data_IF_134317018499
#
_entry.id   IF_134317018499
#
_cell.length_a   1.000
_cell.length_b   1.000
_cell.length_c   1.000
_cell.angle_alpha   90.00
_cell.angle_beta   90.00
_cell.angle_gamma   90.00
#
_symmetry.space_group_name_H-M   'P 1'
#
loop_
_entity.id
_entity.type
_entity.pdbx_description
1 polymer ?
#
# COMPACT_ATOMS: atom_id res chain seq x y z
N UNK A 1 10.24 -7.96 10.76
CA UNK A 1 8.76 -8.90 10.54
C UNK A 1 8.30 -8.63 9.48
N UNK A 2 8.31 -10.05 8.51
CA UNK A 2 7.82 -10.11 7.09
C UNK A 2 6.37 -9.91 7.07
N UNK A 3 5.88 -8.92 6.82
CA UNK A 3 4.33 -8.48 6.67
C UNK A 3 4.07 -7.28 5.07
N UNK A 4 2.80 -7.21 5.22
CA UNK A 4 2.92 -6.10 3.91
C UNK A 4 3.17 -4.87 4.78
N UNK A 5 4.01 -4.09 3.88
CA UNK A 5 4.98 -2.47 4.13
C UNK A 5 3.64 -1.82 2.89
N UNK A 6 3.27 -0.66 3.30
CA UNK A 6 3.15 0.74 2.40
C UNK A 6 3.56 1.97 2.17
N UNK A 7 4.06 2.30 1.86
CA UNK A 7 4.37 3.97 1.11
C UNK A 7 3.52 4.73 0.98
N UNK A 8 3.53 5.70 1.60
CA UNK A 8 2.27 6.54 1.37
C UNK A 8 2.68 7.98 0.76
N UNK A 9 2.16 8.85 -0.25
CA UNK A 9 2.25 9.71 -0.28
C UNK A 9 1.25 11.07 0.39
N UNK A 10 1.85 11.43 1.68
CA UNK A 10 1.05 11.92 2.16
C UNK A 10 0.77 13.68 2.75
N UNK A 11 -0.60 13.84 2.86
CA UNK A 11 -1.10 15.32 2.80
C UNK A 11 -1.13 15.50 3.73
N UNK A 12 -0.03 16.08 4.68
CA UNK A 12 -0.13 16.60 6.26
C UNK A 12 -1.61 17.76 6.69
N UNK A 13 -2.20 18.26 5.64
CA UNK A 13 -3.35 18.62 6.16
C UNK A 13 -4.39 17.84 6.47
N UNK A 14 -4.14 16.59 5.69
CA UNK A 14 -5.29 15.96 6.01
C UNK A 14 -5.12 15.21 7.72
N UNK A 15 -4.05 15.10 8.26
CA UNK A 15 -3.84 14.92 9.59
C UNK A 15 -4.36 16.05 10.64
N UNK A 16 -3.87 17.19 10.05
CA UNK A 16 -4.46 19.02 10.63
C UNK A 16 -5.96 19.04 10.35
N UNK A 17 -6.65 18.70 9.26
CA UNK A 17 -7.90 18.78 9.34
C UNK A 17 -9.17 18.13 9.21
N UNK A 18 -8.71 16.46 9.34
CA UNK A 18 -9.69 15.56 9.16
C UNK A 18 -9.06 14.92 10.83
N UNK A 19 -8.10 14.82 10.69
CA UNK A 19 -8.08 13.05 11.88
C UNK A 19 -7.91 14.47 13.28
N UNK A 20 -6.76 15.44 13.51
CA UNK A 20 -6.92 16.38 14.93
C UNK A 20 -7.66 17.18 15.06
N UNK A 21 -8.96 17.48 14.50
CA UNK A 21 -10.00 17.65 14.99
C UNK A 21 -11.24 16.52 15.46
N UNK A 22 -11.12 15.65 15.38
CA UNK A 22 -11.93 14.48 15.43
C UNK A 22 -10.77 13.54 16.77
N UNK A 23 -9.84 13.41 16.96
CA UNK A 23 -9.17 13.50 18.05
C UNK A 23 -9.78 14.36 19.20
N UNK A 24 -9.17 15.53 19.00
CA UNK A 24 -9.89 16.36 20.24
C UNK A 24 -10.82 16.65 20.59
N UNK A 25 -12.08 15.91 19.74
CA UNK A 25 -13.40 15.81 20.05
C UNK A 25 -14.49 16.78 19.39
N UNK A 26 -13.81 17.64 18.81
CA UNK A 26 -14.13 18.31 17.66
C UNK A 26 -15.00 17.80 16.73
N UNK A 27 -16.08 18.85 15.64
CA UNK A 27 -16.55 18.06 14.52
C UNK A 27 -15.87 18.78 13.12
N UNK A 28 -16.16 17.72 12.08
CA UNK A 28 -15.67 17.93 10.81
C UNK A 28 -16.97 18.02 9.62
N UNK A 29 -17.03 18.73 8.60
CA UNK A 29 -17.30 18.39 7.33
C UNK A 29 -16.83 17.49 6.68
N UNK A 30 -17.43 15.98 7.03
CA UNK A 30 -16.76 14.75 6.54
C UNK A 30 -16.81 14.88 4.38
N UNK A 31 -17.68 15.63 4.20
CA UNK A 31 -18.11 15.43 2.60
C UNK A 31 -16.97 15.54 1.47
N UNK A 32 -16.16 16.70 2.33
CA UNK A 32 -15.11 16.77 1.17
C UNK A 32 -13.95 15.88 1.08
N UNK A 33 -14.11 14.85 1.89
CA UNK A 33 -13.26 13.98 2.04
C UNK A 33 -13.91 12.47 1.51
N UNK A 34 -15.08 12.55 1.73
CA UNK A 34 -15.80 11.03 1.03
C UNK A 34 -15.90 11.19 -0.55
N UNK A 35 -16.03 12.83 -0.99
CA UNK A 35 -16.20 12.80 -2.63
C UNK A 35 -14.62 12.96 -3.08
N UNK A 36 -13.65 12.70 -2.60
CA UNK A 36 -11.93 12.57 -2.55
C UNK A 36 -12.24 11.12 -2.62
N UNK A 37 -12.76 10.30 -1.74
CA UNK A 37 -12.41 8.95 -1.58
C UNK A 37 -13.11 7.98 -2.45
N UNK A 38 -14.73 8.50 -2.89
CA UNK A 38 -15.56 7.82 -3.86
C UNK A 38 -14.67 7.69 -5.01
N UNK A 39 -14.14 8.99 -5.89
CA UNK A 39 -13.45 9.37 -7.14
C UNK A 39 -11.98 8.32 -6.95
N UNK A 40 -11.47 8.51 -5.55
CA UNK A 40 -10.43 7.51 -5.60
C UNK A 40 -11.07 6.31 -5.58
N UNK A 41 -12.03 5.48 -5.12
CA UNK A 41 -12.32 3.94 -5.47
C UNK A 41 -12.61 2.96 -6.59
N UNK A 42 -13.27 4.45 -7.26
CA UNK A 42 -13.48 3.96 -8.82
C UNK A 42 -12.54 3.84 -9.70
N UNK A 43 -11.14 4.34 -9.21
CA UNK A 43 -10.17 4.25 -10.57
C UNK A 43 -9.48 2.57 -9.61
N UNK A 44 -9.33 3.01 -8.26
CA UNK A 44 -8.88 1.48 -7.71
C UNK A 44 -10.10 0.25 -8.23
N UNK A 45 -11.27 0.18 -8.22
CA UNK A 45 -11.67 -0.67 -8.02
C UNK A 45 -11.86 -1.65 -9.72
N UNK A 46 -11.66 -0.28 -10.72
CA UNK A 46 -11.58 -0.33 -12.23
C UNK A 46 -10.09 -1.33 -12.52
N UNK A 47 -9.32 -1.06 -11.95
CA UNK A 47 -7.63 -1.26 -12.04
C UNK A 47 -7.57 -2.72 -11.41
N UNK A 48 -8.50 -2.91 -10.15
CA UNK A 48 -8.14 -4.43 -9.45
C UNK A 48 -8.73 -5.28 -10.30
N UNK A 49 -9.85 -4.75 -11.45
CA UNK A 49 -9.99 -5.95 -12.00
C UNK A 49 -9.31 -6.21 -13.17
N UNK A 50 -8.65 -5.61 -13.54
CA UNK A 50 -7.93 -6.22 -14.38
C UNK A 50 -6.62 -6.88 -13.57
N UNK A 51 -6.11 -6.28 -12.46
CA UNK A 51 -4.99 -7.25 -11.59
C UNK A 51 -5.36 -8.69 -11.25
N UNK A 52 -6.57 -8.51 -11.21
CA UNK A 52 -6.91 -10.03 -11.17
C UNK A 52 -7.24 -11.07 -11.80
N UNK A 53 -7.42 -10.45 -13.30
CA UNK A 53 -7.51 -11.01 -14.57
C UNK A 53 -6.38 -11.44 -14.66
N UNK A 54 -4.95 -10.56 -14.54
CA UNK A 54 -3.43 -10.48 -14.44
C UNK A 54 -3.06 -11.81 -13.65
N UNK A 55 -3.40 -11.97 -12.63
CA UNK A 55 -3.33 -12.37 -11.21
C UNK A 55 -3.07 -14.32 -11.67
N UNK A 56 -4.60 -14.16 -11.99
CA UNK A 56 -4.95 -16.07 -12.86
C UNK A 56 -4.54 -16.23 -13.76
N UNK A 57 -4.60 -15.58 -14.68
CA UNK A 57 -3.58 -15.61 -15.84
C UNK A 57 -1.82 -16.26 -15.32
N UNK A 58 -0.99 -15.20 -14.28
CA UNK A 58 0.16 -15.64 -13.66
C UNK A 58 0.24 -17.11 -13.18
N UNK A 59 -1.04 -17.24 -12.17
CA UNK A 59 -1.16 -18.51 -11.57
C UNK A 59 -1.35 -19.91 -13.03
N UNK A 60 -2.31 -19.55 -13.94
CA UNK A 60 -2.38 -20.63 -14.77
C UNK A 60 -1.06 -20.72 -15.94
N UNK A 61 -0.05 -20.11 -15.52
CA UNK A 61 0.92 -20.38 -16.23
C UNK A 61 2.05 -21.09 -15.59
N UNK A 62 1.77 -21.48 -14.34
CA UNK A 62 2.33 -22.45 -13.58
C UNK A 62 1.57 -23.73 -13.54
N UNK A 63 2.23 -25.01 -13.39
CA UNK A 63 1.68 -26.29 -13.41
C UNK A 63 1.79 -26.71 -11.63
N UNK A 64 -0.04 -27.18 -11.69
CA UNK A 64 -0.30 -27.11 -10.53
C UNK A 64 0.36 -28.19 -9.59
N UNK A 65 1.14 -27.60 -8.24
CA UNK A 65 1.59 -28.43 -7.22
C UNK A 65 1.21 -29.55 -7.08
N UNK A 66 2.06 -30.53 -6.99
CA UNK A 66 1.61 -31.85 -6.99
C UNK A 66 1.18 -32.02 -5.41
N UNK A 67 0.05 -32.91 -4.77
CA UNK A 67 -0.56 -33.00 -4.31
C UNK A 67 -0.08 -33.51 -2.73
N UNK A 68 -0.16 -32.81 -1.77
CA UNK A 68 0.60 -33.06 -0.39
C UNK A 68 0.20 -34.22 0.11
N UNK A 69 -1.16 -34.41 0.27
CA UNK A 69 -1.52 -35.80 0.49
C UNK A 69 -2.33 -36.88 -0.71
N UNK A 70 -2.58 -38.01 -0.50
CA UNK A 70 -2.75 -38.71 -1.32
C UNK A 70 -1.44 -40.02 -1.52
N UNK A 71 -1.73 -41.27 -2.75
CA UNK A 71 -1.05 -42.41 -2.51
C UNK A 71 0.24 -41.71 -3.60
N UNK A 72 1.10 -42.61 -3.85
CA UNK A 72 2.61 -42.72 -4.52
C UNK A 72 2.22 -42.44 -6.11
N UNK A 73 1.40 -43.00 -6.39
CA UNK A 73 0.69 -43.30 -7.83
C UNK A 73 0.07 -41.51 -8.28
N UNK A 74 -0.50 -41.17 -7.45
CA UNK A 74 -1.14 -39.69 -7.32
C UNK A 74 0.17 -38.65 -7.50
N UNK A 75 0.66 -39.17 -6.73
CA UNK A 75 1.93 -38.26 -6.64
C UNK A 75 2.69 -38.37 -8.30
N UNK A 76 2.90 -39.30 -8.50
CA UNK A 76 4.14 -39.86 -9.62
C UNK A 76 3.04 -39.04 -11.02
N UNK A 77 1.77 -39.18 -10.88
CA UNK A 77 1.21 -38.55 -11.85
C UNK A 77 0.95 -36.88 -11.75
N UNK A 78 0.15 -36.34 -10.93
CA UNK A 78 0.82 -35.01 -10.47
C UNK A 78 2.29 -34.81 -11.15
N UNK A 79 3.03 -35.45 -10.93
CA UNK A 79 4.74 -35.22 -11.37
C UNK A 79 4.39 -35.26 -13.41
N UNK A 80 4.07 -36.38 -13.76
CA UNK A 80 3.82 -36.36 -14.97
C UNK A 80 3.42 -35.35 -15.74
N UNK A 81 1.98 -34.93 -15.14
CA UNK A 81 0.94 -34.05 -15.38
C UNK A 81 2.25 -32.62 -15.67
N UNK A 82 2.75 -32.56 -14.41
CA UNK A 82 3.53 -31.44 -14.18
C UNK A 82 4.53 -31.35 -16.20
N UNK A 83 4.87 -32.70 -16.73
CA UNK A 83 6.04 -32.82 -17.95
C UNK A 83 5.11 -32.19 -18.82
N UNK A 84 4.04 -32.56 -19.07
CA UNK A 84 2.78 -32.36 -20.09
C UNK A 84 2.24 -31.28 -20.08
N UNK A 85 2.62 -30.00 -18.79
CA UNK A 85 1.95 -29.23 -18.84
C UNK A 85 2.14 -27.95 -20.01
N UNK A 86 1.10 -27.36 -20.64
CA UNK A 86 1.52 -26.70 -21.56
C UNK A 86 0.55 -24.97 -21.12
N UNK A 87 1.18 -24.26 -20.58
CA UNK A 87 0.21 -22.77 -20.34
C UNK A 87 -0.62 -22.34 -21.47
N UNK A 88 -1.61 -21.66 -20.97
CA UNK A 88 -2.07 -21.00 -22.05
C UNK A 88 -1.41 -19.71 -23.21
N UNK A 89 -0.72 -19.35 -24.17
CA UNK A 89 -0.18 -18.43 -24.94
C UNK A 89 -0.52 -17.16 -24.57
N UNK A 90 -1.39 -16.82 -23.77
CA UNK A 90 -1.69 -15.60 -23.46
C UNK A 90 -0.93 -15.84 -21.99
N UNK A 91 -1.56 -16.67 -20.89
CA UNK A 91 -0.45 -16.61 -19.49
C UNK A 91 0.98 -16.69 -19.50
N UNK A 92 1.33 -17.18 -21.05
CA UNK A 92 2.58 -17.13 -20.89
C UNK A 92 3.19 -15.78 -21.20
N UNK A 93 2.66 -15.04 -22.42
CA UNK A 93 2.77 -13.49 -22.62
C UNK A 93 2.92 -12.75 -21.46
N UNK A 94 1.64 -12.79 -20.18
CA UNK A 94 1.72 -12.12 -18.81
C UNK A 94 3.17 -12.37 -17.88
N UNK A 95 3.29 -13.78 -17.88
CA UNK A 95 4.36 -14.20 -17.04
C UNK A 95 5.51 -13.61 -17.83
N UNK A 96 5.96 -13.22 -19.42
CA UNK A 96 7.21 -12.93 -19.22
C UNK A 96 7.03 -11.05 -19.17
N UNK A 97 5.54 -10.80 -19.61
CA UNK A 97 5.55 -9.21 -19.24
C UNK A 97 5.50 -8.22 -18.04
N UNK A 98 4.90 -8.77 -17.28
CA UNK A 98 4.40 -8.82 -15.88
C UNK A 98 5.05 -9.68 -14.43
N UNK A 99 5.75 -8.34 -13.72
CA UNK A 99 6.97 -8.36 -12.41
C UNK A 99 5.25 -8.88 -11.35
N UNK A 100 4.61 -9.70 -10.83
CA UNK A 100 4.17 -9.78 -9.62
C UNK A 100 4.16 -8.88 -8.82
N UNK A 101 5.33 -8.71 -7.89
CA UNK A 101 5.63 -7.81 -6.68
C UNK A 101 5.89 -6.27 -7.32
N UNK A 102 6.15 -5.71 -8.59
CA UNK A 102 5.77 -4.93 -8.82
C UNK A 102 4.79 -4.08 -9.24
N UNK A 103 3.96 -5.45 -10.45
CA UNK A 103 2.97 -4.43 -10.96
C UNK A 103 1.97 -5.00 -10.60
N UNK A 104 1.98 -6.07 -9.88
CA UNK A 104 0.30 -6.30 -9.41
C UNK A 104 0.02 -6.24 -8.05
N UNK A 105 1.44 -6.54 -7.29
CA UNK A 105 1.57 -5.86 -5.69
C UNK A 105 1.51 -5.08 -5.20
N UNK A 106 2.51 -3.92 -5.92
CA UNK A 106 4.34 -3.42 -6.13
C UNK A 106 3.60 -1.55 -5.81
N UNK A 107 2.68 -1.23 -7.14
CA UNK A 107 2.01 0.00 -7.60
C UNK A 107 0.98 0.13 -7.21
N UNK A 108 0.85 1.70 -6.86
CA UNK A 108 -0.89 1.76 -7.07
C UNK A 108 -1.66 1.18 -8.38
N UNK A 109 -1.16 1.50 -9.55
CA UNK A 109 -1.51 1.15 -11.00
C UNK A 109 -0.87 -0.16 -11.43
N UNK A 110 -1.22 -0.35 -12.74
CA UNK A 110 -0.43 -1.38 -13.43
C UNK A 110 0.65 -0.38 -14.66
N UNK A 111 1.98 -0.18 -14.22
CA UNK A 111 2.45 1.14 -14.62
C UNK A 111 3.88 0.23 -15.54
N UNK A 112 3.79 0.33 -17.14
CA UNK A 112 4.95 -0.34 -17.70
C UNK A 112 6.44 -0.11 -17.39
N UNK A 113 6.74 1.78 -16.98
CA UNK A 113 8.33 2.30 -17.35
C UNK A 113 9.02 1.79 -15.68
N UNK A 114 10.13 2.20 -15.98
CA UNK A 114 11.26 2.01 -15.06
C UNK A 114 11.52 2.91 -14.34
N UNK A 115 11.60 4.41 -14.75
CA UNK A 115 11.68 5.68 -14.33
C UNK A 115 10.94 5.97 -13.11
N UNK A 116 11.00 7.01 -12.05
CA UNK A 116 10.41 7.28 -11.12
C UNK A 116 9.77 8.12 -11.27
N UNK A 117 9.86 9.10 -12.14
CA UNK A 117 9.50 10.14 -12.73
C UNK A 117 8.12 10.06 -13.20
N UNK A 118 8.86 9.02 -14.77
CA UNK A 118 7.62 8.65 -15.46
C UNK A 118 6.00 8.29 -14.79
N UNK A 119 6.80 7.20 -13.65
CA UNK A 119 5.45 6.08 -13.08
C UNK A 119 4.85 7.57 -12.22
N UNK A 120 5.76 8.75 -11.56
CA UNK A 120 4.81 9.63 -11.22
C UNK A 120 3.69 10.26 -11.85
N UNK A 121 4.19 10.75 -12.89
CA UNK A 121 3.24 11.36 -14.29
C UNK A 121 2.34 10.26 -14.56
N UNK A 122 2.52 8.73 -14.64
CA UNK A 122 1.07 7.64 -14.77
C UNK A 122 0.12 8.05 -13.69
N UNK A 123 0.64 8.03 -12.61
CA UNK A 123 -0.42 8.11 -10.96
C UNK A 123 -0.85 9.16 -11.19
N UNK A 124 -0.27 10.05 -11.41
CA UNK A 124 -0.99 11.73 -11.04
C UNK A 124 -2.28 11.31 -11.89
N UNK A 125 -2.10 11.14 -13.58
CA UNK A 125 -3.24 11.40 -14.80
C UNK A 125 -4.04 9.66 -13.89
N UNK A 126 -3.72 9.06 -13.33
CA UNK A 126 -4.71 7.96 -12.73
C UNK A 126 -5.22 8.30 -11.40
N UNK A 127 -4.86 9.42 -10.71
CA UNK A 127 -5.18 10.05 -9.67
C UNK A 127 -6.54 10.69 -10.23
N UNK A 128 -6.32 11.84 -11.43
CA UNK A 128 -6.89 12.73 -12.26
C UNK A 128 -8.46 12.03 -12.91
N UNK A 129 -8.41 11.24 -13.22
CA UNK A 129 -9.32 10.20 -13.79
C UNK A 129 -10.62 10.44 -13.21
N UNK A 130 -11.75 10.43 -13.81
CA UNK A 130 -12.74 10.92 -13.18
C UNK A 130 -13.80 9.98 -13.30
N UNK A 131 -13.66 8.83 -14.07
CA UNK A 131 -14.74 7.95 -14.67
C UNK A 131 -13.86 6.17 -14.72
N UNK A 132 -14.35 5.28 -14.66
CA UNK A 132 -13.95 4.14 -15.19
C UNK A 132 -13.51 3.66 -16.09
N UNK A 133 -13.93 4.17 -17.08
CA UNK A 133 -13.65 4.28 -18.50
C UNK A 133 -12.66 5.05 -19.04
N UNK A 134 -12.20 6.26 -18.03
CA UNK A 134 -10.76 6.25 -18.22
C UNK A 134 -9.27 5.84 -17.71
N UNK A 135 -9.60 5.41 -16.50
CA UNK A 135 -9.24 4.58 -16.30
C UNK A 135 -8.96 3.14 -16.73
N UNK A 136 -9.63 2.42 -17.45
CA UNK A 136 -9.68 1.27 -18.33
C UNK A 136 -8.58 1.37 -19.47
N UNK A 137 -9.03 3.09 -20.22
CA UNK A 137 -8.04 3.18 -21.04
C UNK A 137 -6.66 3.19 -20.54
N UNK A 138 -6.41 4.03 -19.75
CA UNK A 138 -5.32 4.21 -18.79
C UNK A 138 -4.30 2.49 -18.71
N UNK A 139 -4.72 1.71 -18.02
CA UNK A 139 -4.30 0.51 -18.11
C UNK A 139 -4.14 -0.35 -19.03
N UNK A 140 -5.07 -0.55 -20.36
CA UNK A 140 -5.08 -0.75 -21.39
C UNK A 140 -3.95 -0.02 -22.23
N UNK A 141 -3.82 1.46 -22.00
CA UNK A 141 -2.03 1.80 -22.62
C UNK A 141 -0.71 0.76 -22.23
N UNK A 142 -1.08 1.28 -20.64
CA UNK A 142 0.03 0.70 -20.09
C UNK A 142 0.26 -0.99 -20.41
N UNK A 143 -0.79 -1.14 -20.45
CA UNK A 143 -0.35 -3.36 -20.92
C UNK A 143 0.50 -3.29 -22.41
N UNK A 144 -0.22 -1.74 -23.25
CA UNK A 144 0.34 -2.37 -24.73
C UNK A 144 1.71 -1.77 -24.75
N UNK A 145 2.50 -1.02 -23.36
CA UNK A 145 3.77 -0.45 -23.41
C UNK A 145 4.65 -1.57 -22.92
N UNK A 146 3.82 -2.65 -22.22
CA UNK A 146 4.53 -3.45 -21.57
C UNK A 146 4.70 -4.61 -22.29
N UNK A 147 3.77 -5.13 -23.52
CA UNK A 147 3.69 -5.76 -24.28
C UNK A 147 2.83 -5.61 -25.36
N UNK A 148 3.17 -4.80 -26.96
CA UNK A 148 2.01 -4.62 -27.56
C UNK A 148 1.26 -6.14 -28.23
N UNK A 149 1.50 -7.38 -27.53
CA UNK A 149 0.96 -8.16 -28.07
C UNK A 149 -0.03 -8.70 -27.00
N UNK A 150 -0.55 -7.75 -25.73
CA UNK A 150 -1.18 -8.47 -24.09
C UNK A 150 -2.52 -7.22 -25.01
N UNK A 151 -2.35 -5.68 -25.67
CA UNK A 151 -3.24 -5.30 -26.10
C UNK A 151 -4.49 -5.75 -26.65
N UNK A 152 -5.68 -5.36 -26.04
CA UNK A 152 -7.00 -5.55 -26.73
C UNK A 152 -7.03 -7.32 -25.97
N UNK A 153 -6.43 -7.83 -25.86
CA UNK A 153 -6.06 -9.58 -25.25
C UNK A 153 -6.72 -9.28 -24.08
N UNK A 154 -6.19 -8.58 -22.81
CA UNK A 154 -6.70 -9.07 -21.08
C UNK A 154 -8.36 -7.88 -20.71
N UNK A 155 -8.89 -8.48 -20.41
CA UNK A 155 -10.45 -8.33 -20.08
C UNK A 155 -10.49 -7.84 -18.47
N UNK A 156 -10.99 -6.72 -18.17
CA UNK A 156 -11.02 -6.52 -16.67
C UNK A 156 -12.15 -7.89 -16.08
N UNK A 157 -11.95 -8.34 -15.08
CA UNK A 157 -12.98 -9.51 -14.51
C UNK A 157 -14.63 -8.76 -14.44
N UNK A 158 -15.52 -10.03 -14.90
CA UNK A 158 -16.70 -9.56 -15.31
C UNK A 158 -17.56 -9.65 -14.39
N UNK A 159 -16.82 -10.59 -13.06
CA UNK A 159 -17.66 -11.08 -11.85
C UNK A 159 -17.50 -10.11 -10.98
N UNK A 160 -16.82 -9.19 -11.11
CA UNK A 160 -16.28 -8.56 -9.31
C UNK A 160 -17.48 -7.49 -9.44
N UNK A 161 -18.14 -7.58 -8.60
CA UNK A 161 -19.13 -5.75 -8.36
C UNK A 161 -18.38 -5.01 -7.42
N UNK A 162 -18.91 -3.73 -7.95
CA UNK A 162 -18.23 -2.55 -7.16
C UNK A 162 -19.56 -2.57 -5.99
N UNK A 163 -19.17 -2.44 -4.64
CA UNK A 163 -20.33 -2.71 -3.48
C UNK A 163 -21.36 -0.86 -3.86
N UNK A 164 -21.90 -0.82 -3.06
CA UNK A 164 -23.16 0.51 -3.82
C UNK A 164 -21.71 1.49 -2.49
N UNK A 165 -21.82 2.89 -3.56
CA UNK A 165 -21.79 4.20 -2.83
C UNK A 165 -22.45 4.42 -1.75
N UNK A 166 -23.33 4.04 -0.86
CA UNK A 166 -23.57 3.98 0.11
C UNK A 166 -23.05 3.49 1.41
N UNK A 167 -23.04 1.93 0.73
CA UNK A 167 -21.92 0.83 1.55
C UNK A 167 -20.62 1.51 1.89
N UNK A 168 -20.27 1.85 1.32
CA UNK A 168 -18.80 2.76 1.22
C UNK A 168 -18.76 3.74 2.10
N UNK A 169 -19.32 4.67 1.64
CA UNK A 169 -19.68 6.18 2.58
C UNK A 169 -20.03 5.94 3.56
N UNK A 170 -21.05 4.89 4.06
CA UNK A 170 -21.27 4.49 6.18
C UNK A 170 -19.65 3.90 6.39
N UNK A 171 -19.38 3.21 5.79
CA UNK A 171 -17.74 2.28 5.99
C UNK A 171 -17.09 3.93 6.60
N UNK A 172 -16.64 4.26 5.75
CA UNK A 172 -15.70 5.25 5.92
C UNK A 172 -16.21 6.36 6.84
N UNK A 173 -17.89 6.84 7.00
CA UNK A 173 -18.13 7.15 8.40
C UNK A 173 -18.04 6.67 9.56
N UNK A 174 -18.44 5.34 9.91
CA UNK A 174 -17.82 4.48 10.89
C UNK A 174 -16.61 4.56 11.17
N UNK A 175 -15.74 4.50 9.95
CA UNK A 175 -13.78 4.69 10.63
C UNK A 175 -13.77 6.20 11.10
N UNK A 176 -14.19 7.34 10.64
CA UNK A 176 -13.93 8.60 11.27
C UNK A 176 -14.95 8.60 12.82
N UNK A 177 -15.74 8.20 12.64
CA UNK A 177 -16.34 8.24 14.04
C UNK A 177 -15.75 7.42 15.27
N UNK A 178 -14.94 6.17 14.57
CA UNK A 178 -14.06 5.10 15.25
C UNK A 178 -13.20 6.20 16.08
N UNK A 179 -12.29 6.68 14.82
CA UNK A 179 -11.51 7.97 15.66
C UNK A 179 -12.06 8.83 16.74
N UNK A 180 -12.98 9.65 16.43
CA UNK A 180 -13.58 10.56 17.60
C UNK A 180 -14.05 9.98 18.68
N UNK A 181 -14.61 8.76 18.52
CA UNK A 181 -14.79 7.83 19.54
C UNK A 181 -14.03 7.37 20.57
N UNK A 182 -13.06 6.82 19.89
CA UNK A 182 -11.71 6.14 20.29
C UNK A 182 -10.95 7.04 21.45
N UNK A 183 -10.64 8.51 21.20
CA UNK A 183 -10.08 9.28 21.70
C UNK A 183 -11.20 9.75 22.64
N UNK A 184 -12.41 10.28 22.48
CA UNK A 184 -13.14 10.38 23.71
C UNK A 184 -13.29 9.64 24.75
N UNK A 185 -13.62 8.20 24.60
CA UNK A 185 -13.38 6.88 25.44
C UNK A 185 -12.01 7.15 26.30
N UNK A 186 -10.94 7.05 25.83
CA UNK A 186 -9.43 7.07 26.30
C UNK A 186 -9.28 8.47 27.33
N UNK A 187 -10.35 9.89 27.13
CA UNK A 187 -10.21 11.08 28.10
C UNK A 187 -10.81 10.44 28.87
N UNK A 188 -11.87 9.58 28.86
CA UNK A 188 -13.13 9.12 30.02
C UNK A 188 -12.40 8.05 30.98
N UNK A 189 -11.09 7.51 30.54
CA UNK A 189 -11.04 6.12 31.11
C UNK A 189 -11.54 5.41 31.34
N UNK A 190 -12.49 4.95 29.48
CA UNK A 190 -13.56 4.15 29.14
C UNK A 190 -12.54 2.57 28.46
N UNK A 191 -13.12 1.74 28.76
CA UNK A 191 -12.89 0.56 27.97
C UNK A 191 -13.04 0.81 26.31
N UNK A 192 -11.94 0.21 25.59
CA UNK A 192 -12.73 0.11 24.17
C UNK A 192 -12.42 -1.51 23.43
N UNK A 193 -13.33 -1.87 22.98
CA UNK A 193 -13.95 -3.10 22.44
C UNK A 193 -13.47 -3.37 21.26
N UNK A 194 -12.53 -4.04 20.72
CA UNK A 194 -12.30 -4.48 18.95
C UNK A 194 -12.14 -5.73 18.63
N UNK A 195 -13.63 -6.51 18.82
CA UNK A 195 -13.87 -7.78 18.41
C UNK A 195 -13.36 -8.49 19.20
N UNK A 196 -12.08 -9.94 18.79
CA UNK A 196 -11.76 -11.00 19.76
C UNK A 196 -10.80 -10.91 20.67
N UNK A 197 -10.58 -9.28 21.36
CA UNK A 197 -9.43 -9.75 21.60
C UNK A 197 -10.60 -8.82 23.42
N UNK A 198 -11.36 -8.87 23.30
CA UNK A 198 -12.15 -8.35 24.63
C UNK A 198 -12.01 -6.68 24.64
N UNK A 199 -12.42 -6.42 25.64
CA UNK A 199 -12.38 -5.12 26.19
C UNK A 199 -10.85 -4.71 26.95
N UNK A 200 -10.58 -3.46 26.44
CA UNK A 200 -8.99 -3.03 26.91
C UNK A 200 -9.16 -1.41 27.27
N UNK A 201 -8.51 -0.62 28.28
CA UNK A 201 -8.45 0.19 28.31
C UNK A 201 -8.37 1.18 26.74
N UNK A 202 -8.98 2.16 26.57
CA UNK A 202 -9.26 2.39 25.46
C UNK A 202 -7.63 3.60 25.60
N UNK A 203 -7.57 4.35 26.79
CA UNK A 203 -5.95 5.22 26.39
C UNK A 203 -4.75 4.18 26.49
N UNK A 204 -4.94 2.30 25.98
CA UNK A 204 -4.16 1.71 26.04
C UNK A 204 -3.61 1.62 24.64
N UNK A 205 -5.12 1.45 24.03
CA UNK A 205 -5.63 1.00 22.86
C UNK A 205 -4.86 2.08 22.02
N UNK A 206 -5.02 3.39 22.11
CA UNK A 206 -5.38 4.43 21.01
C UNK A 206 -3.95 4.83 20.66
N UNK A 207 -2.97 4.70 21.24
CA UNK A 207 -1.75 4.79 20.77
C UNK A 207 -1.19 3.73 19.27
N UNK A 208 -1.32 2.65 19.75
CA UNK A 208 -1.35 1.43 18.76
C UNK A 208 -2.32 1.71 17.60
N UNK A 209 -3.42 2.25 17.60
CA UNK A 209 -4.39 2.33 16.57
C UNK A 209 -4.34 3.45 16.08
N UNK A 210 -4.76 4.57 16.63
CA UNK A 210 -5.02 6.17 16.00
C UNK A 210 -3.84 6.37 14.72
N UNK A 211 -3.04 5.93 14.68
CA UNK A 211 -2.17 6.37 13.66
C UNK A 211 -2.65 5.79 12.76
N UNK A 212 -1.90 4.20 12.53
CA UNK A 212 -2.82 3.87 11.78
C UNK A 212 -3.92 3.69 11.01
N UNK A 213 -5.21 4.14 12.21
CA UNK A 213 -6.54 4.43 11.38
C UNK A 213 -6.12 5.42 10.90
N UNK A 214 -5.40 6.57 11.04
CA UNK A 214 -4.95 7.63 10.37
C UNK A 214 -4.84 7.87 8.80
N UNK A 215 -2.97 6.84 8.81
CA UNK A 215 -2.70 6.36 7.69
C UNK A 215 -3.79 5.54 6.83
N UNK A 216 -4.73 4.46 6.98
CA UNK A 216 -5.92 3.84 7.09
C UNK A 216 -6.84 4.62 5.91
N UNK A 217 -7.00 6.03 6.83
CA UNK A 217 -8.40 6.62 5.91
C UNK A 217 -7.61 7.73 4.96
N UNK A 218 -6.57 8.28 4.92
CA UNK A 218 -5.94 8.88 3.98
C UNK A 218 -5.49 8.00 2.89
N UNK A 219 -4.67 6.81 2.95
CA UNK A 219 -4.92 5.95 1.78
C UNK A 219 -6.59 5.30 1.26
N UNK A 220 -7.89 6.02 1.52
CA UNK A 220 -9.21 5.66 0.92
C UNK A 220 -9.15 7.19 -0.47
N UNK A 221 -8.19 8.41 0.07
CA UNK A 221 -8.09 9.28 -1.32
C UNK A 221 -6.94 9.08 -1.85
N UNK A 222 -5.86 8.62 -1.77
CA UNK A 222 -4.18 8.90 -2.40
C UNK A 222 -4.10 7.23 -2.80
N UNK A 223 -3.73 7.11 -3.82
CA UNK A 223 -2.56 5.92 -4.15
C UNK A 223 -1.62 5.67 -3.49
N UNK A 224 -1.07 4.04 -2.95
CA UNK A 224 0.29 3.86 -2.31
C UNK A 224 0.60 3.07 -3.00
N UNK A 225 2.22 2.87 -2.65
CA UNK A 225 3.37 1.49 -3.34
C UNK A 225 2.83 0.85 -1.96
N UNK A 226 2.99 -0.57 -2.36
CA UNK A 226 2.91 -1.68 -1.18
C UNK A 226 4.49 -2.89 -1.44
N UNK A 227 4.58 -3.47 -0.68
CA UNK A 227 5.83 -4.34 -0.56
C UNK A 227 5.46 -5.52 0.68
N UNK A 228 6.02 -6.66 0.01
CA UNK A 228 5.45 -7.89 0.89
C UNK A 228 6.67 -8.16 1.29
N UNK A 229 6.85 -8.67 2.86
CA UNK A 229 8.06 -9.70 3.51
C UNK A 229 9.12 -8.88 3.63
N UNK A 230 9.30 -7.61 3.76
CA UNK A 230 10.19 -6.87 3.47
C UNK A 230 10.19 -5.85 4.60
N UNK A 231 11.68 -5.37 5.19
CA UNK A 231 11.48 -4.05 6.31
C UNK A 231 11.30 -2.27 6.12
N UNK A 232 11.14 -2.08 7.20
CA UNK A 232 11.30 -0.20 6.00
C UNK A 232 12.60 0.88 5.61
N UNK A 233 12.78 1.65 5.78
CA UNK A 233 13.79 1.88 5.14
C UNK A 233 15.15 2.44 5.84
N UNK A 234 14.68 2.88 7.54
CA UNK A 234 15.40 2.98 8.44
C UNK A 234 16.44 1.47 8.90
N UNK A 235 15.66 0.43 9.08
CA UNK A 235 16.16 -1.36 8.95
C UNK A 235 16.75 -1.58 8.06
N UNK A 236 16.07 -1.25 6.83
CA UNK A 236 17.32 -1.83 5.56
C UNK A 236 18.63 -0.65 5.51
N UNK A 237 18.69 0.28 5.73
CA UNK A 237 19.45 0.96 5.90
C UNK A 237 20.56 0.63 6.79
N UNK A 238 20.51 0.56 8.13
CA UNK A 238 21.30 -0.04 9.13
C UNK A 238 21.86 -1.32 8.46
N UNK A 239 21.02 -1.86 8.46
CA UNK A 239 21.44 -3.31 7.58
C UNK A 239 22.37 -3.36 6.59
N UNK A 240 22.25 -2.50 5.57
CA UNK A 240 23.66 -1.88 4.68
C UNK A 240 24.69 -1.41 5.60
N UNK A 241 24.77 -1.13 6.61
CA UNK A 241 26.08 -0.08 7.54
C UNK A 241 25.70 1.28 6.36
N UNK A 242 24.51 2.09 6.15
CA UNK A 242 24.22 3.19 5.99
C UNK A 242 23.30 4.38 6.63
N UNK A 243 23.91 4.97 7.42
CA UNK A 243 22.67 5.73 8.18
C UNK A 243 21.90 6.31 7.49
N UNK A 244 20.54 6.18 7.73
CA UNK A 244 19.39 6.87 7.25
C UNK A 244 19.20 8.88 7.11
N UNK A 245 18.34 9.15 6.25
CA UNK A 245 18.51 10.29 6.25
C UNK A 245 18.05 11.10 7.68
N UNK A 246 18.82 12.09 7.88
CA UNK A 246 18.11 13.05 8.74
C UNK A 246 16.36 13.21 8.90
N UNK A 247 16.68 13.40 8.02
CA UNK A 247 14.84 14.05 7.69
C UNK A 247 13.63 12.65 8.14
N UNK A 248 13.96 11.50 7.66
CA UNK A 248 13.39 10.91 8.52
C UNK A 248 13.02 10.20 9.66
N UNK A 249 12.20 10.69 10.78
CA UNK A 249 11.50 11.03 12.03
C UNK A 249 10.08 10.37 11.81
N UNK A 250 10.05 10.20 13.58
CA UNK A 250 8.62 9.20 13.42
C UNK A 250 8.00 9.79 13.33
N UNK A 251 6.61 9.48 13.27
CA UNK A 251 5.28 9.80 12.43
C UNK A 251 4.69 10.72 13.62
N UNK A 252 5.01 10.77 14.60
CA UNK A 252 4.14 11.65 15.38
C UNK A 252 4.33 13.04 15.22
N UNK A 253 5.24 13.93 14.16
CA UNK A 253 4.82 15.02 13.74
C UNK A 253 3.91 14.70 13.40
N UNK A 254 3.05 13.95 13.06
CA UNK A 254 1.73 14.08 12.34
C UNK A 254 0.32 14.58 13.09
N UNK A 255 0.43 13.98 14.51
CA UNK A 255 -0.16 14.06 15.53
C UNK A 255 0.12 15.00 16.64
N UNK A 256 1.18 16.10 16.52
CA UNK A 256 1.33 17.42 17.24
C UNK A 256 0.43 17.23 18.45
N UNK A 257 -0.76 18.08 18.47
CA UNK A 257 -1.89 18.41 19.59
C UNK A 257 -2.43 17.04 20.33
N UNK A 258 -2.70 16.30 19.51
CA UNK A 258 -2.73 14.77 19.62
C UNK A 258 -2.11 14.03 21.01
N UNK A 259 -0.70 14.19 20.61
CA UNK A 259 0.69 13.59 21.28
C UNK A 259 0.90 14.82 23.06
N UNK A 260 0.40 15.76 22.44
CA UNK A 260 0.38 16.48 23.90
C UNK A 260 -0.65 16.26 24.99
N UNK A 261 -1.88 16.04 24.24
CA UNK A 261 -3.29 14.93 25.08
C UNK A 261 -2.83 14.13 25.06
N UNK A 262 -2.29 13.30 24.76
CA UNK A 262 -1.99 11.65 24.38
C UNK A 262 -0.61 11.51 24.89
N UNK A 263 0.53 11.69 25.52
CA UNK A 263 1.46 11.70 25.46
C UNK A 263 2.06 10.05 25.40
N UNK A 264 1.70 9.04 25.25
CA UNK A 264 2.16 7.58 24.94
C UNK A 264 1.75 7.57 23.56
N UNK A 265 1.34 8.10 22.85
CA UNK A 265 1.24 7.83 21.23
C UNK A 265 2.54 8.34 20.48
N UNK A 266 2.97 9.58 21.44
CA UNK A 266 4.65 10.08 21.05
C UNK A 266 5.15 8.82 21.30
N UNK A 267 5.41 8.33 22.91
CA UNK A 267 5.91 6.98 22.94
C UNK A 267 5.84 5.45 22.10
N UNK A 268 4.68 5.26 21.55
CA UNK A 268 4.85 4.45 20.59
C UNK A 268 4.91 4.78 18.93
N UNK A 269 5.09 6.01 18.83
CA UNK A 269 5.32 6.10 17.46
C UNK A 269 6.82 6.35 16.58
N UNK A 270 7.61 5.24 16.36
CA UNK A 270 8.82 4.96 16.37
C UNK A 270 9.42 5.26 14.54
N UNK A 271 10.25 5.03 14.56
CA UNK A 271 10.73 5.17 12.85
C UNK A 271 11.14 3.72 12.48
N UNK A 272 11.14 2.44 13.49
CA UNK A 272 10.85 1.38 12.94
C UNK A 272 9.37 0.95 13.14
N UNK A 273 9.10 -0.25 12.05
CA UNK A 273 7.43 -0.51 11.75
C UNK A 273 7.61 -1.49 12.50
N UNK A 274 6.69 -1.78 13.83
CA UNK A 274 6.71 -2.58 14.73
C UNK A 274 4.95 -3.23 14.21
N UNK A 275 4.89 -4.75 14.88
CA UNK A 275 3.69 -5.06 15.28
C UNK A 275 2.74 -5.67 13.68
N UNK A 276 1.47 -5.36 13.56
CA UNK A 276 0.61 -5.55 12.28
C UNK A 276 -0.25 -4.26 11.76
N UNK A 277 0.01 -3.38 12.85
CA UNK A 277 -0.60 -1.98 12.74
C UNK A 277 0.39 -0.77 12.82
N UNK A 278 1.61 -0.84 12.96
CA UNK A 278 3.15 0.05 12.84
C UNK A 278 2.72 0.86 11.82
N UNK A 279 3.16 2.17 12.05
CA UNK A 279 3.08 3.63 11.27
C UNK A 279 5.11 3.57 11.85
N UNK A 280 5.50 3.73 10.73
CA UNK A 280 7.16 3.79 10.33
C UNK A 280 7.27 5.20 10.68
N UNK A 281 8.39 5.31 9.52
CA UNK A 281 9.22 6.89 9.29
C UNK A 281 8.34 7.68 8.69
N UNK A 282 8.31 9.00 8.96
CA UNK A 282 7.88 9.91 8.00
C UNK A 282 8.58 11.06 7.73
N UNK A 283 8.67 11.65 6.41
CA UNK A 283 9.76 13.09 6.06
C UNK A 283 8.42 13.64 5.47
N UNK A 284 8.36 15.22 6.37
CA UNK A 284 7.87 16.22 5.78
C UNK A 284 8.17 16.83 4.10
N UNK A 285 6.62 16.95 3.73
CA UNK A 285 7.09 17.62 2.30
C UNK A 285 8.45 18.29 1.74
N UNK A 286 8.85 19.65 2.55
CA UNK A 286 9.88 20.04 2.60
C UNK A 286 11.60 19.81 1.94
N UNK A 287 11.06 18.00 3.11
CA UNK A 287 12.29 17.59 2.98
C UNK A 287 12.38 16.11 2.08
N UNK A 288 11.36 15.98 1.40
CA UNK A 288 11.06 14.75 0.16
C UNK A 288 12.31 14.82 -0.18
N UNK A 289 12.52 16.21 -0.89
CA UNK A 289 14.05 16.26 -1.75
C UNK A 289 15.16 15.70 -1.66
N UNK A 290 15.46 15.88 0.06
CA UNK A 290 16.61 14.77 0.89
C UNK A 290 16.49 13.68 0.93
N UNK A 291 15.36 13.04 0.92
CA UNK A 291 15.26 11.43 0.96
C UNK A 291 15.10 11.11 -0.29
N UNK A 292 14.75 12.00 -1.36
CA UNK A 292 15.16 11.29 -3.12
C UNK A 292 16.55 11.57 -3.43
N UNK A 293 17.23 12.80 -3.12
CA UNK A 293 18.81 12.70 -2.80
C UNK A 293 19.58 11.60 -2.30
N UNK A 294 19.07 11.10 -1.12
CA UNK A 294 19.27 9.87 -0.26
C UNK A 294 19.37 8.72 -1.22
N UNK A 295 18.41 8.39 -1.37
CA UNK A 295 17.95 7.07 -2.04
C UNK A 295 18.64 7.12 -3.66
N UNK A 296 18.78 8.03 -4.03
CA UNK A 296 19.83 8.22 -5.29
C UNK A 296 21.15 8.00 -4.97
N UNK A 297 21.84 8.11 -3.88
CA UNK A 297 23.25 8.46 -3.62
C UNK A 297 23.33 7.04 -2.72
N UNK A 298 22.47 6.47 -2.07
CA UNK A 298 23.07 5.45 -1.10
C UNK A 298 21.56 3.81 -1.39
N UNK A 299 20.72 4.31 -2.66
CA UNK A 299 20.02 2.94 -2.54
C UNK A 299 20.87 1.99 -3.53
N UNK A 300 21.97 1.79 -4.42
CA UNK A 300 22.82 0.95 -5.01
C UNK A 300 23.61 0.05 -3.81
N UNK A 301 23.99 1.04 -2.85
CA UNK A 301 24.85 0.05 -1.56
C UNK A 301 24.27 -0.55 -0.97
N UNK A 302 22.48 0.05 0.01
CA UNK A 302 21.95 -0.82 0.32
C UNK A 302 21.66 -2.33 -0.81
N UNK A 303 20.76 -2.30 -1.79
CA UNK A 303 20.56 -3.21 -2.33
C UNK A 303 21.98 -4.32 -2.81
N UNK A 304 23.08 -3.83 -2.57
CA UNK A 304 24.45 -4.75 -2.77
C UNK A 304 24.86 -5.22 -1.27
N UNK A 305 24.58 -4.64 -0.22
CA UNK A 305 24.43 -5.50 0.94
C UNK A 305 23.44 -6.27 1.33
N UNK A 306 22.01 -6.21 0.89
CA UNK A 306 20.73 -7.08 0.45
C UNK A 306 21.13 -8.50 0.06
N UNK A 307 22.38 -7.97 -1.37
CA UNK A 307 22.41 -9.16 -2.25
C UNK A 307 23.67 -9.97 -1.95
N UNK A 308 24.60 -9.73 -1.04
CA UNK A 308 25.51 -10.41 -0.37
C UNK A 308 24.34 -11.44 0.73
N UNK A 309 23.57 -10.88 1.14
CA UNK A 309 22.40 -11.38 1.99
C UNK A 309 21.76 -12.58 1.47
N UNK A 310 21.59 -12.19 0.21
CA UNK A 310 20.24 -13.38 -0.53
C UNK A 310 19.24 -12.91 -0.56
N UNK A 311 19.00 -11.41 -0.65
CA UNK A 311 17.90 -11.05 -0.18
C UNK A 311 17.88 -9.67 -1.73
N UNK A 312 18.95 -9.63 -2.72
CA UNK A 312 19.11 -8.32 -2.84
C UNK A 312 17.87 -8.15 -4.61
N UNK A 313 17.20 -9.26 -5.19
CA UNK A 313 15.97 -9.38 -5.98
C UNK A 313 14.69 -8.29 -5.29
N UNK A 314 14.59 -9.07 -3.57
CA UNK A 314 13.37 -8.30 -3.17
C UNK A 314 13.84 -6.73 -2.71
N UNK A 315 15.10 -6.36 -2.13
CA UNK A 315 15.73 -5.60 -1.96
C UNK A 315 15.49 -4.39 -2.82
N UNK A 316 15.86 -4.63 -4.13
CA UNK A 316 16.24 -4.21 -5.47
C UNK A 316 14.32 -3.32 -6.09
N UNK A 317 13.54 -4.58 -5.45
CA UNK A 317 12.31 -3.69 -6.20
C UNK A 317 11.65 -3.01 -4.98
N UNK A 318 12.08 -3.35 -3.74
CA UNK A 318 11.68 -2.29 -2.52
C UNK A 318 12.26 -1.21 -3.14
N UNK A 319 13.51 -0.46 -3.05
CA UNK A 319 14.11 0.29 -3.33
C UNK A 319 13.46 1.12 -4.30
N UNK A 320 13.31 0.44 -5.59
CA UNK A 320 12.28 0.84 -6.43
C UNK A 320 10.93 1.51 -6.23
N UNK A 321 9.65 0.71 -5.14
CA UNK A 321 8.82 1.20 -5.11
C UNK A 321 9.23 2.13 -3.84
N UNK A 322 9.79 2.42 -2.98
CA UNK A 322 10.20 3.88 -2.09
C UNK A 322 10.34 5.34 -2.80
N UNK A 323 11.53 4.61 -4.12
CA UNK A 323 12.07 5.80 -5.46
C UNK A 323 10.66 6.45 -5.96
N UNK A 324 10.18 5.56 -6.34
CA UNK A 324 8.82 6.24 -7.03
C UNK A 324 7.74 6.38 -6.11
N UNK A 325 7.59 6.13 -4.69
CA UNK A 325 6.97 6.95 -3.74
C UNK A 325 7.57 8.40 -4.05
N UNK A 326 8.47 8.54 -3.24
CA UNK A 326 9.13 9.50 -2.92
C UNK A 326 9.17 10.68 -4.65
N UNK A 327 9.98 10.03 -5.40
CA UNK A 327 9.84 11.20 -6.42
C UNK A 327 8.22 11.71 -6.86
N UNK A 328 7.09 11.15 -6.47
CA UNK A 328 5.91 11.02 -6.54
C UNK A 328 5.55 12.22 -5.68
N UNK A 329 5.73 11.86 -4.44
CA UNK A 329 4.99 12.55 -3.10
C UNK A 329 6.27 14.14 -3.55
N UNK A 330 8.09 14.13 -4.10
CA UNK A 330 8.16 15.52 -4.06
C UNK A 330 7.65 16.30 -5.39
N UNK A 331 7.14 15.46 -6.44
CA UNK A 331 6.71 16.68 -7.29
C UNK A 331 5.45 16.61 -7.09
N UNK A 332 4.93 16.65 -6.10
CA UNK A 332 3.22 17.19 -5.91
C UNK A 332 3.65 17.90 -3.92
N UNK A 333 4.42 18.20 -3.59
CA UNK A 333 4.76 18.84 -2.62
C UNK A 333 3.65 17.83 -1.47
N UNK A 334 3.87 17.02 -1.31
CA UNK A 334 3.55 16.32 -0.33
C UNK A 334 4.73 15.32 0.36
N UNK A 335 4.06 14.90 1.63
CA UNK A 335 5.37 14.06 2.63
C UNK A 335 5.43 12.78 2.43
N UNK A 336 6.33 11.84 2.77
CA UNK A 336 6.89 10.54 2.51
C UNK A 336 6.05 9.36 4.11
N UNK A 337 5.33 8.58 3.72
CA UNK A 337 5.16 8.05 5.56
C UNK A 337 5.21 6.25 5.26
N UNK A 338 5.95 5.49 6.13
CA UNK A 338 5.70 3.93 6.00
C UNK A 338 4.69 3.15 7.05
N UNK A 339 3.85 2.65 6.52
CA UNK A 339 2.92 1.73 7.11
C UNK A 339 2.49 0.81 7.11
N UNK A 340 2.17 -0.35 7.98
CA UNK A 340 2.25 -2.09 8.27
C UNK A 340 0.87 -2.28 7.77
N UNK A 341 0.06 -3.32 7.11
CA UNK A 341 -1.09 -4.29 7.00
C UNK A 341 -1.77 -3.28 6.47
N UNK A 342 -1.59 -1.91 5.62
CA UNK A 342 -2.79 -0.93 4.79
C UNK A 342 -2.70 -1.71 3.46
N UNK A 343 -4.48 -2.05 3.76
CA UNK A 343 -4.55 -3.12 1.82
C UNK A 343 -5.08 -1.89 1.25
N UNK A 344 -5.24 -2.16 -0.28
CA UNK A 344 -5.63 -1.29 -1.32
C UNK A 344 -6.95 -1.21 -1.76
N UNK A 345 -7.49 -0.63 -1.81
CA UNK A 345 -9.23 -0.62 -3.13
C UNK A 345 -9.09 -1.87 -3.59
N UNK A 346 -10.66 -2.08 -3.43
CA UNK A 346 -10.70 -3.29 -4.54
C UNK A 346 -11.43 -4.46 -3.92
N UNK A 347 -11.61 -5.66 -4.78
CA UNK A 347 -12.13 -6.79 -4.65
C UNK A 347 -10.62 -7.56 -4.30
N UNK A 348 -10.58 -8.22 -2.99
CA UNK A 348 -9.80 -9.02 -2.66
C UNK A 348 -8.77 -9.63 -3.84
N UNK A 349 -7.53 -9.80 -3.83
CA UNK A 349 -7.15 -10.86 -4.22
C UNK A 349 -7.26 -12.07 -3.93
N UNK A 350 -7.64 -13.30 -4.93
CA UNK A 350 -7.88 -14.65 -4.03
C UNK A 350 -6.64 -14.83 -3.49
N UNK A 351 -7.03 -15.32 -1.91
CA UNK A 351 -5.67 -15.79 -0.94
C UNK A 351 -5.45 -16.79 -1.42
#
# INVERSE_FOLDING_TARGET
>A
MRGLISFHPVEPAFFMEVVQPLVSGGKIDPEPYLLRALRHRVGAWSTRRYIRTLDLLLEESTPPPPPTTGSRWEKLRARLEVFDFRADPLATLVKKAIHRDLHLLGRPFLISDGSPRVVADVVERYREANSAGVVDQLVEDQLGQMSPALAGKIQPDADSEMESDGCYRAELMDALREVHDLAQAARKGETWNMGSKGPEPAATYLPGYLPWRAAWLHSRIRPFWMAENVDGLETISRAAGVTAPDCLVPAWVLFGDACDEFPKLREELHHELTGSRGIGGYVSPEDVPELVSFLKAHGGQIIQAATRAGEGPRCSVLMRKIRECATYAEKNGLGYLEALGIEPLGPDLAS
#
